data_IF_745979375587
#
_entry.id   IF_745979375587
#
_cell.length_a   1.000
_cell.length_b   1.000
_cell.length_c   1.000
_cell.angle_alpha   90.00
_cell.angle_beta   90.00
_cell.angle_gamma   90.00
#
_symmetry.space_group_name_H-M   'P 1'
#
loop_
_entity.id
_entity.type
_entity.pdbx_description
1 polymer ?
#
# COMPACT_ATOMS: atom_id res chain seq x y z
N UNK A 1 11.10 -6.78 7.29
CA UNK A 1 9.97 -6.45 6.44
C UNK A 1 9.68 -5.58 5.98
N UNK A 2 10.05 -4.44 5.13
CA UNK A 2 9.14 -2.92 4.58
C UNK A 2 8.08 -3.38 4.80
N UNK A 3 6.97 -2.20 5.47
CA UNK A 3 5.92 -2.46 5.05
C UNK A 3 5.45 -2.22 3.52
N UNK A 4 6.16 -1.95 2.37
CA UNK A 4 6.17 -1.79 1.25
C UNK A 4 5.95 -3.73 0.90
N UNK A 5 7.71 -3.77 1.40
CA UNK A 5 7.51 -5.78 0.69
C UNK A 5 6.60 -6.23 1.58
N UNK A 6 5.96 -6.21 2.84
CA UNK A 6 5.19 -7.34 2.79
C UNK A 6 3.58 -6.81 2.44
N UNK A 7 3.42 -5.38 1.99
CA UNK A 7 1.95 -5.86 1.43
C UNK A 7 2.60 -6.37 -0.20
N UNK A 8 3.12 -6.28 -0.38
CA UNK A 8 3.55 -7.22 -1.92
C UNK A 8 3.94 -8.63 -1.77
N UNK A 9 4.33 -9.22 -0.29
CA UNK A 9 4.56 -10.60 -0.04
C UNK A 9 2.84 -11.24 0.74
N UNK A 10 2.48 -10.22 1.40
CA UNK A 10 0.90 -10.57 2.03
C UNK A 10 -0.25 -11.03 0.84
N UNK A 11 0.21 -11.13 -0.67
CA UNK A 11 -0.38 -11.39 -1.87
C UNK A 11 0.02 -13.20 -1.99
N UNK A 12 0.85 -13.63 -1.12
CA UNK A 12 1.19 -14.91 -1.29
C UNK A 12 0.40 -16.11 -0.79
N UNK A 13 0.14 -16.79 -1.99
CA UNK A 13 -1.03 -17.98 -1.73
C UNK A 13 -0.56 -19.31 -0.36
N UNK A 14 -0.71 -19.13 0.60
CA UNK A 14 -1.05 -20.16 1.51
C UNK A 14 -1.75 -21.35 1.02
N UNK A 15 -1.71 -22.00 -0.04
CA UNK A 15 -2.96 -23.18 -0.34
C UNK A 15 -2.41 -24.53 1.02
N UNK A 16 -3.01 -24.20 1.80
CA UNK A 16 -3.28 -25.45 3.12
C UNK A 16 -3.80 -26.17 2.23
N UNK A 17 -3.32 -27.83 2.43
CA UNK A 17 -3.82 -29.13 2.29
C UNK A 17 -5.31 -29.08 3.22
N UNK A 18 -6.25 -29.12 2.73
CA UNK A 18 -7.64 -29.72 3.55
C UNK A 18 -7.50 -31.11 3.78
N UNK A 19 -7.04 -31.58 4.93
CA UNK A 19 -7.11 -32.90 5.33
C UNK A 19 -8.43 -33.49 6.07
N UNK A 20 -9.43 -33.72 5.57
CA UNK A 20 -10.85 -34.24 6.05
C UNK A 20 -10.69 -34.67 7.15
N UNK A 21 -10.67 -34.16 8.09
CA UNK A 21 -11.18 -34.76 9.60
C UNK A 21 -12.84 -35.42 9.97
N UNK A 22 -13.28 -36.03 9.67
CA UNK A 22 -14.91 -36.55 9.95
C UNK A 22 -14.67 -36.37 11.52
N UNK A 23 -15.72 -35.31 11.66
CA UNK A 23 -16.12 -35.22 13.27
C UNK A 23 -17.70 -35.17 13.71
N UNK A 24 -18.19 -35.67 14.40
CA UNK A 24 -19.35 -35.60 14.46
C UNK A 24 -19.81 -34.70 14.68
N UNK A 25 -21.31 -34.69 15.14
CA UNK A 25 -21.94 -33.35 15.72
C UNK A 25 -21.93 -33.28 17.59
N UNK A 26 -21.27 -32.32 17.68
CA UNK A 26 -21.30 -31.81 19.19
C UNK A 26 -22.31 -30.39 19.59
N UNK A 27 -23.64 -30.59 20.54
CA UNK A 27 -24.33 -29.61 20.70
C UNK A 27 -24.21 -28.79 22.01
N UNK A 28 -24.16 -27.29 21.92
CA UNK A 28 -24.20 -26.92 22.50
C UNK A 28 -23.24 -25.55 22.52
N UNK A 29 -23.44 -24.39 21.73
CA UNK A 29 -23.85 -23.17 22.22
C UNK A 29 -24.41 -22.23 21.58
N UNK A 30 -25.74 -22.12 22.01
CA UNK A 30 -26.74 -20.71 21.25
C UNK A 30 -25.87 -19.70 21.63
N UNK A 31 -24.92 -19.33 21.20
CA UNK A 31 -24.48 -17.69 20.82
C UNK A 31 -25.89 -17.07 20.32
N UNK A 32 -26.16 -16.25 21.09
CA UNK A 32 -27.16 -15.08 20.60
C UNK A 32 -26.52 -14.88 19.18
N UNK A 33 -27.40 -14.79 18.13
CA UNK A 33 -27.23 -14.36 16.93
C UNK A 33 -27.42 -12.44 16.85
N UNK A 34 -26.42 -12.16 17.09
CA UNK A 34 -26.99 -10.81 16.75
C UNK A 34 -26.90 -10.22 15.18
N UNK A 35 -27.85 -9.76 14.90
CA UNK A 35 -28.12 -9.32 13.73
C UNK A 35 -26.76 -8.65 13.33
N UNK A 36 -27.06 -8.03 11.94
CA UNK A 36 -25.51 -7.82 11.30
C UNK A 36 -25.50 -6.60 12.09
N UNK A 37 -24.16 -6.28 12.52
CA UNK A 37 -24.00 -5.22 13.60
C UNK A 37 -24.09 -4.04 12.74
N UNK A 38 -25.01 -2.77 13.19
CA UNK A 38 -25.96 -1.60 12.30
C UNK A 38 -24.24 -0.56 11.62
N UNK A 39 -23.69 -1.12 10.71
CA UNK A 39 -22.30 -0.19 10.51
C UNK A 39 -22.98 0.76 9.74
N UNK A 40 -22.74 1.85 10.07
CA UNK A 40 -23.15 3.01 9.19
C UNK A 40 -21.95 3.93 8.63
N UNK A 41 -21.34 3.55 7.00
CA UNK A 41 -20.34 4.70 6.55
C UNK A 41 -20.79 6.07 5.84
N UNK A 42 -20.25 6.91 6.37
CA UNK A 42 -20.52 8.21 6.08
C UNK A 42 -19.30 8.92 5.83
N UNK A 43 -19.40 10.15 4.77
CA UNK A 43 -18.10 11.00 4.50
C UNK A 43 -18.71 12.68 4.46
N UNK A 44 -18.00 13.58 5.38
CA UNK A 44 -18.47 14.39 5.78
C UNK A 44 -16.60 15.67 5.62
N UNK A 45 -17.10 17.10 6.15
CA UNK A 45 -15.88 18.08 6.13
C UNK A 45 -15.99 18.44 7.42
N UNK A 46 -14.88 18.24 7.98
CA UNK A 46 -14.99 19.15 9.25
C UNK A 46 -13.62 20.22 9.18
N UNK A 47 -13.90 21.91 9.53
CA UNK A 47 -13.08 22.90 9.20
C UNK A 47 -12.08 22.28 8.17
N UNK A 48 -12.49 22.15 7.09
CA UNK A 48 -11.65 21.94 6.06
C UNK A 48 -10.91 19.93 5.47
N UNK A 49 -10.96 19.43 6.90
CA UNK A 49 -10.41 18.08 6.73
C UNK A 49 -12.01 16.95 6.41
N UNK A 50 -11.38 16.32 5.03
CA UNK A 50 -12.27 15.66 4.81
C UNK A 50 -12.22 14.42 5.64
N UNK A 51 -13.80 13.75 6.16
CA UNK A 51 -13.68 12.67 6.93
C UNK A 51 -14.76 11.19 6.35
N UNK A 52 -13.60 10.22 6.21
CA UNK A 52 -14.44 9.15 6.00
C UNK A 52 -14.98 8.58 7.77
N UNK A 53 -15.86 8.04 8.24
CA UNK A 53 -16.04 7.44 9.11
C UNK A 53 -17.24 6.16 9.04
N UNK A 54 -16.66 4.68 9.28
CA UNK A 54 -17.64 3.52 9.17
C UNK A 54 -17.74 3.06 10.97
N UNK A 55 -18.54 3.89 11.46
CA UNK A 55 -19.31 3.01 12.78
C UNK A 55 -19.40 1.98 13.31
N UNK A 56 -18.72 1.25 13.95
CA UNK A 56 -19.42 0.14 14.34
C UNK A 56 -18.65 -0.42 15.61
N UNK A 57 -20.25 -1.13 16.09
CA UNK A 57 -19.88 -1.28 18.11
C UNK A 57 -19.43 -2.88 17.91
N UNK A 58 -19.17 -3.28 16.99
CA UNK A 58 -18.71 -5.07 17.22
C UNK A 58 -17.47 -5.62 17.79
N UNK A 59 -16.72 -4.29 18.01
CA UNK A 59 -15.16 -4.53 18.77
C UNK A 59 -14.91 -3.25 19.23
N UNK A 60 -14.51 -2.90 20.62
CA UNK A 60 -14.20 -1.71 21.49
C UNK A 60 -12.61 -1.30 20.85
N UNK A 61 -12.97 -1.16 19.60
CA UNK A 61 -11.36 -0.79 18.82
C UNK A 61 -11.59 0.47 18.20
N UNK A 62 -11.12 1.36 17.61
CA UNK A 62 -11.00 2.89 16.70
C UNK A 62 -9.06 2.41 15.81
N UNK A 63 -9.56 2.55 14.73
CA UNK A 63 -8.38 2.91 13.76
C UNK A 63 -8.99 4.36 13.43
N UNK A 64 -7.88 5.12 13.35
CA UNK A 64 -7.36 6.57 12.77
C UNK A 64 -6.81 6.66 11.65
N UNK A 65 -6.73 6.83 10.93
CA UNK A 65 -5.65 7.05 9.50
C UNK A 65 -5.55 8.13 9.26
N UNK A 66 -4.89 9.09 9.20
CA UNK A 66 -4.82 10.43 8.16
C UNK A 66 -3.53 10.24 7.17
N UNK A 67 -4.38 10.77 6.07
CA UNK A 67 -3.85 10.71 4.85
C UNK A 67 -3.58 11.95 4.20
N UNK A 68 -2.28 12.61 4.38
CA UNK A 68 -1.20 13.27 3.82
C UNK A 68 -1.63 13.04 2.45
N UNK A 69 -2.22 13.71 1.55
CA UNK A 69 -2.62 13.72 0.03
C UNK A 69 -1.33 14.39 -0.58
N UNK A 70 -1.23 13.73 -2.01
CA UNK A 70 -0.08 14.26 -2.89
C UNK A 70 1.15 13.62 -3.10
N UNK A 71 2.01 12.80 -2.15
CA UNK A 71 2.52 11.98 -2.22
C UNK A 71 4.04 12.21 -2.71
N UNK A 72 4.34 11.39 -3.87
CA UNK A 72 5.60 11.58 -4.83
C UNK A 72 5.62 12.84 -5.75
N UNK A 73 4.28 13.09 -6.30
CA UNK A 73 3.72 14.35 -6.86
C UNK A 73 4.19 15.90 -5.97
N UNK A 74 4.68 15.99 -4.40
CA UNK A 74 4.59 16.81 -4.06
C UNK A 74 6.20 17.20 -3.57
N UNK A 75 6.99 16.11 -4.22
CA UNK A 75 8.49 15.63 -3.51
C UNK A 75 9.12 16.01 -4.98
N UNK A 76 10.35 15.98 -4.79
CA UNK A 76 11.47 16.14 -5.33
C UNK A 76 12.53 15.35 -5.01
N UNK A 77 13.29 14.97 -6.13
CA UNK A 77 14.74 13.88 -5.75
C UNK A 77 15.74 14.89 -4.04
N UNK A 78 15.90 15.95 -4.26
CA UNK A 78 16.15 16.68 -2.63
C UNK A 78 15.32 16.65 -1.60
N UNK A 79 13.99 16.71 -1.84
CA UNK A 79 12.59 16.69 -0.47
C UNK A 79 12.17 15.48 -0.38
N UNK A 80 13.03 14.22 -1.89
CA UNK A 80 11.95 12.85 -1.06
C UNK A 80 12.73 12.11 0.53
N UNK A 81 11.32 11.72 1.22
CA UNK A 81 11.82 11.38 2.55
C UNK A 81 11.03 12.81 3.11
N UNK A 82 11.22 13.89 3.58
CA UNK A 82 10.84 14.93 4.02
C UNK A 82 9.53 14.67 5.10
N UNK A 83 8.24 13.70 4.65
CA UNK A 83 7.81 13.56 5.07
C UNK A 83 7.24 12.56 5.97
N UNK A 84 8.26 11.18 6.22
CA UNK A 84 8.63 10.48 6.76
C UNK A 84 9.28 10.80 8.37
N UNK A 85 10.09 12.19 7.56
CA UNK A 85 11.36 12.18 8.36
C UNK A 85 10.74 13.16 9.10
N UNK A 86 9.93 14.25 9.03
CA UNK A 86 9.07 15.04 9.76
C UNK A 86 8.08 14.67 10.70
N UNK A 87 7.44 13.32 10.32
CA UNK A 87 6.35 12.98 10.86
C UNK A 87 7.14 11.47 12.29
N UNK A 88 8.57 11.21 11.90
CA UNK A 88 9.29 10.50 12.64
C UNK A 88 9.79 11.40 13.70
N UNK A 89 10.11 12.64 13.16
CA UNK A 89 10.89 13.31 14.10
C UNK A 89 9.84 13.90 15.01
N UNK A 90 8.92 14.52 14.85
CA UNK A 90 7.57 14.65 15.15
C UNK A 90 7.46 13.59 16.81
N UNK A 91 7.20 12.27 16.25
CA UNK A 91 7.43 10.84 17.78
C UNK A 91 8.48 11.35 19.00
N UNK A 92 9.14 12.37 18.95
CA UNK A 92 10.08 12.19 20.18
C UNK A 92 9.78 13.63 20.97
N UNK A 93 9.23 14.40 20.35
CA UNK A 93 8.91 16.09 21.00
C UNK A 93 8.02 16.87 20.73
N UNK A 94 6.92 17.23 21.57
CA UNK A 94 5.83 17.95 20.62
C UNK A 94 5.75 19.24 21.92
N UNK A 95 4.85 20.20 21.64
CA UNK A 95 5.10 21.06 22.80
C UNK A 95 4.23 21.38 24.04
N UNK A 96 3.39 20.08 23.83
CA UNK A 96 2.66 19.48 25.00
C UNK A 96 3.30 18.36 25.73
N UNK A 97 4.11 17.50 24.99
CA UNK A 97 4.58 16.23 25.50
C UNK A 97 6.28 16.16 25.28
N UNK A 98 6.78 17.41 25.74
CA UNK A 98 8.26 17.30 25.58
C UNK A 98 9.07 16.05 25.69
N UNK A 99 9.93 15.86 24.96
CA UNK A 99 11.05 14.87 24.78
C UNK A 99 10.13 13.17 24.40
N UNK A 100 10.64 12.46 25.58
CA UNK A 100 9.65 10.91 25.71
C UNK A 100 8.42 11.34 26.00
N UNK A 101 8.19 12.54 26.73
CA UNK A 101 6.38 12.18 27.11
C UNK A 101 5.60 11.41 26.05
N UNK A 102 5.91 12.50 24.38
CA UNK A 102 4.95 12.07 23.77
C UNK A 102 4.91 10.11 23.62
N UNK A 103 5.89 9.56 23.61
CA UNK A 103 6.10 8.11 23.01
C UNK A 103 5.63 7.86 24.54
N UNK A 104 5.84 8.04 25.61
CA UNK A 104 5.26 7.41 26.72
C UNK A 104 4.10 7.29 27.08
N UNK A 105 3.31 8.62 26.83
CA UNK A 105 2.10 9.24 27.01
C UNK A 105 0.72 7.77 25.83
N UNK A 106 1.48 8.02 24.85
CA UNK A 106 0.65 6.96 23.51
C UNK A 106 1.24 5.23 24.36
N UNK A 107 2.00 5.05 24.41
CA UNK A 107 2.41 4.01 24.88
C UNK A 107 1.64 3.22 26.09
N UNK A 108 1.04 4.21 26.92
CA UNK A 108 0.13 4.01 28.22
C UNK A 108 -1.29 4.12 27.57
N UNK A 109 -1.60 4.00 26.20
CA UNK A 109 -2.54 3.77 25.55
C UNK A 109 -3.08 2.59 25.01
N UNK A 110 -1.67 1.83 24.79
CA UNK A 110 -1.47 0.80 24.02
C UNK A 110 -2.00 0.93 22.42
N UNK A 111 -1.91 2.11 21.83
CA UNK A 111 -1.79 2.51 20.44
C UNK A 111 -0.80 1.69 19.82
N UNK A 112 -1.56 1.13 19.11
CA UNK A 112 -0.17 0.62 17.68
C UNK A 112 -0.44 1.55 16.43
N UNK A 113 0.73 2.77 16.07
CA UNK A 113 1.06 3.60 15.23
C UNK A 113 1.74 3.02 13.60
N UNK A 114 0.88 3.78 13.37
CA UNK A 114 1.51 3.67 11.40
C UNK A 114 2.05 5.16 11.10
N UNK A 115 3.05 5.21 10.31
CA UNK A 115 3.41 5.81 9.36
C UNK A 115 3.97 5.11 8.16
N UNK A 116 3.56 5.35 6.72
CA UNK A 116 3.62 4.75 5.60
C UNK A 116 3.61 5.50 4.66
N UNK A 117 4.72 6.04 4.01
CA UNK A 117 5.05 6.96 2.85
C UNK A 117 4.66 5.83 1.81
N UNK A 118 3.27 6.36 1.26
CA UNK A 118 3.08 6.33 -0.33
C UNK A 118 3.64 6.62 -1.46
N UNK A 119 3.22 6.77 -2.79
CA UNK A 119 3.30 7.22 -3.88
C UNK A 119 2.23 8.05 -4.30
N UNK A 120 1.16 8.11 -3.87
CA UNK A 120 0.25 8.85 -3.26
C UNK A 120 -0.76 10.16 -2.37
N UNK A 121 0.33 9.37 -1.45
CA UNK A 121 0.41 10.19 -0.03
C UNK A 121 0.98 9.56 1.27
N UNK A 122 1.23 10.34 2.08
CA UNK A 122 1.51 9.38 3.65
C UNK A 122 0.82 9.44 4.31
N UNK A 123 0.67 7.77 4.75
CA UNK A 123 -0.32 7.32 6.03
C UNK A 123 -0.25 7.60 7.58
N UNK A 124 -0.25 8.35 7.86
CA UNK A 124 -0.15 8.53 9.48
C UNK A 124 -1.46 8.25 10.17
N UNK A 125 -0.95 7.21 11.61
CA UNK A 125 -2.55 7.29 12.34
C UNK A 125 -2.04 6.22 13.57
N UNK A 126 -3.11 5.55 14.26
CA UNK A 126 -3.13 4.85 15.38
C UNK A 126 -4.43 3.92 15.28
N UNK A 127 -4.10 2.59 16.14
CA UNK A 127 -5.44 1.29 16.13
C UNK A 127 -5.47 1.64 17.67
N UNK A 128 -6.68 1.80 18.60
CA UNK A 128 -6.49 1.71 20.21
C UNK A 128 -8.04 1.26 20.70
N UNK A 129 -7.92 1.05 21.72
CA UNK A 129 -9.12 0.65 22.36
C UNK A 129 -10.22 2.08 22.77
N UNK A 130 -11.65 2.18 22.39
CA UNK A 130 -12.35 3.54 22.52
C UNK A 130 -12.20 4.00 23.71
N UNK A 131 -12.06 3.73 25.08
CA UNK A 131 -11.97 4.12 25.80
C UNK A 131 -10.66 5.02 26.07
N UNK A 132 -9.27 4.58 25.01
CA UNK A 132 -8.11 5.52 25.66
C UNK A 132 -7.76 6.38 24.31
N UNK A 133 -9.21 6.50 23.30
CA UNK A 133 -9.03 7.26 22.05
C UNK A 133 -8.43 8.42 22.32
N UNK A 134 -8.97 9.25 23.20
CA UNK A 134 -8.90 10.92 23.66
C UNK A 134 -7.76 11.14 23.87
N UNK A 135 -7.41 10.05 24.85
CA UNK A 135 -5.80 10.25 24.86
C UNK A 135 -4.81 10.15 24.00
N UNK A 136 -5.12 9.28 23.36
CA UNK A 136 -4.27 8.68 22.03
C UNK A 136 -4.28 10.09 20.72
N UNK A 137 -5.36 10.32 20.84
CA UNK A 137 -5.94 11.49 19.59
C UNK A 137 -5.04 12.43 20.07
N UNK A 138 -5.28 13.07 21.32
CA UNK A 138 -4.37 14.08 22.30
C UNK A 138 -2.27 14.38 21.27
N UNK A 139 -2.16 13.25 21.50
CA UNK A 139 -0.69 13.03 21.58
C UNK A 139 -0.78 13.09 20.03
N UNK A 140 -1.36 12.12 18.97
CA UNK A 140 -1.35 12.03 17.61
C UNK A 140 -1.27 13.30 17.02
N UNK A 141 -2.70 14.24 17.43
CA UNK A 141 -2.89 15.63 16.49
C UNK A 141 -1.60 16.91 17.32
N UNK A 142 -1.15 16.50 18.25
CA UNK A 142 -0.06 17.34 18.55
C UNK A 142 1.47 16.62 18.09
N UNK A 143 1.35 15.88 17.84
CA UNK A 143 2.56 15.54 16.78
C UNK A 143 2.44 15.77 15.44
N UNK A 144 0.99 16.57 14.70
CA UNK A 144 1.07 17.08 13.22
C UNK A 144 1.25 17.98 13.65
N UNK A 145 0.47 18.93 14.33
CA UNK A 145 0.33 20.47 14.60
C UNK A 145 1.41 21.00 15.17
N UNK A 146 1.98 20.84 16.32
CA UNK A 146 3.30 20.94 16.99
C UNK A 146 4.25 20.75 17.32
N UNK A 147 5.13 19.56 16.56
CA UNK A 147 6.46 18.88 16.80
C UNK A 147 7.39 20.27 17.09
N UNK A 148 8.32 20.08 17.92
CA UNK A 148 9.37 20.92 18.54
C UNK A 148 10.19 20.88 17.56
N UNK A 149 10.70 19.44 16.38
CA UNK A 149 11.59 19.41 15.99
C UNK A 149 13.24 20.18 15.75
N UNK A 150 13.42 19.28 17.24
CA UNK A 150 14.63 19.81 17.79
C UNK A 150 15.48 18.82 17.05
N UNK A 151 17.14 19.78 16.84
CA UNK A 151 17.77 18.95 15.84
C UNK A 151 18.49 17.94 16.47
N UNK A 152 18.10 17.49 17.55
CA UNK A 152 18.79 15.96 17.94
C UNK A 152 17.76 15.16 17.51
N UNK A 153 16.54 15.46 17.96
CA UNK A 153 15.39 14.61 17.43
C UNK A 153 15.05 14.41 16.34
N UNK A 154 15.42 15.33 14.95
CA UNK A 154 15.48 15.33 13.36
C UNK A 154 17.09 14.88 13.09
N UNK A 155 17.65 14.34 14.11
CA UNK A 155 18.90 13.43 13.88
C UNK A 155 19.19 12.33 14.13
N UNK A 156 17.95 11.93 15.40
CA UNK A 156 17.91 10.62 15.72
C UNK A 156 17.17 9.65 14.73
N UNK A 157 15.97 10.84 14.06
CA UNK A 157 14.68 10.62 13.34
C UNK A 157 15.57 10.04 12.16
N UNK A 158 16.28 10.84 11.46
CA UNK A 158 17.55 10.97 10.17
C UNK A 158 18.35 9.46 10.41
N UNK A 159 19.03 9.40 11.11
CA UNK A 159 19.37 8.23 11.58
C UNK A 159 18.56 7.17 11.29
N UNK A 160 17.78 6.36 11.69
CA UNK A 160 17.29 5.55 11.44
C UNK A 160 16.28 5.76 10.13
N UNK A 161 16.15 6.37 9.62
CA UNK A 161 15.85 6.55 8.04
C UNK A 161 17.02 6.05 7.23
N UNK A 162 17.88 6.92 7.63
CA UNK A 162 19.27 6.44 6.64
C UNK A 162 19.95 4.92 6.90
N UNK A 163 19.78 4.42 7.83
CA UNK A 163 19.72 2.87 7.76
C UNK A 163 18.57 1.84 7.54
N UNK A 164 17.33 2.31 7.26
CA UNK A 164 16.47 1.68 6.55
C UNK A 164 16.30 2.32 4.92
N UNK A 165 17.20 2.86 4.59
CA UNK A 165 17.43 3.97 2.72
C UNK A 165 18.45 2.92 2.43
N UNK A 166 19.35 2.29 3.53
CA UNK A 166 20.51 1.73 3.21
C UNK A 166 20.10 -0.05 3.03
N UNK A 167 19.76 -0.47 4.04
CA UNK A 167 18.79 -1.54 4.20
C UNK A 167 17.99 -1.51 2.82
N UNK A 168 17.06 -0.89 1.98
CA UNK A 168 16.70 -1.31 0.84
C UNK A 168 17.49 -0.83 -0.24
N UNK A 169 18.91 -0.35 -0.29
CA UNK A 169 19.54 -0.61 -1.24
C UNK A 169 20.52 -1.97 -1.34
N UNK A 170 20.42 -2.69 -0.04
CA UNK A 170 21.94 -3.89 0.15
C UNK A 170 20.64 -5.06 -0.47
N UNK A 171 19.48 -4.86 0.68
CA UNK A 171 18.91 -6.28 0.39
C UNK A 171 17.97 -6.38 -0.98
N UNK A 172 17.97 -7.76 -1.31
CA UNK A 172 18.24 -7.82 -3.08
C UNK A 172 16.33 -7.41 -3.48
N UNK A 173 15.55 -8.14 -2.80
CA UNK A 173 13.85 -7.77 -3.12
C UNK A 173 13.62 -6.25 -2.97
N UNK A 174 14.21 -5.58 -2.15
CA UNK A 174 13.90 -4.14 -2.08
C UNK A 174 14.67 -3.59 -3.08
N UNK A 175 15.86 -3.76 -3.51
CA UNK A 175 16.91 -3.21 -4.23
C UNK A 175 16.22 -2.97 -5.64
N UNK A 176 15.60 -4.45 -6.32
CA UNK A 176 15.09 -4.86 -7.13
C UNK A 176 13.76 -4.36 -7.24
N UNK A 177 12.83 -3.81 -6.62
CA UNK A 177 11.79 -3.31 -6.81
C UNK A 177 11.90 -1.42 -6.88
N UNK A 178 12.79 -1.43 -5.97
CA UNK A 178 13.18 0.26 -7.00
C UNK A 178 13.74 0.12 -8.13
N UNK A 179 14.70 -0.65 -8.59
CA UNK A 179 14.99 -0.49 -9.98
C UNK A 179 13.93 -0.65 -10.88
N UNK A 180 13.12 -1.63 -10.56
CA UNK A 180 12.03 -2.14 -11.25
C UNK A 180 10.40 -0.43 -11.32
N UNK A 181 10.58 -0.35 -10.61
CA UNK A 181 9.71 1.27 -10.37
C UNK A 181 10.30 2.19 -11.16
N UNK A 182 11.98 2.54 -11.18
CA UNK A 182 12.57 3.90 -11.81
C UNK A 182 12.58 3.32 -13.41
N UNK A 183 12.15 1.68 -13.90
CA UNK A 183 12.22 1.67 -15.28
C UNK A 183 10.91 1.77 -15.25
N UNK A 184 9.81 1.39 -15.15
CA UNK A 184 8.22 1.68 -15.33
C UNK A 184 8.20 3.46 -15.54
N UNK A 185 8.73 4.11 -14.47
CA UNK A 185 8.50 5.44 -14.17
C UNK A 185 9.07 6.49 -14.39
N UNK A 186 10.63 6.24 -15.08
CA UNK A 186 11.78 7.23 -14.89
C UNK A 186 11.17 8.52 -15.49
N UNK A 187 10.00 8.65 -16.11
CA UNK A 187 10.22 10.12 -16.08
C UNK A 187 8.59 10.59 -15.85
N UNK A 188 7.65 9.77 -14.55
CA UNK A 188 7.29 10.48 -13.81
C UNK A 188 7.23 10.21 -12.06
N UNK A 189 6.65 11.07 -11.25
CA UNK A 189 6.78 11.04 -10.05
C UNK A 189 6.88 9.95 -9.25
N UNK A 190 6.61 8.74 -9.87
CA UNK A 190 6.05 7.49 -9.20
C UNK A 190 7.33 7.20 -9.31
N UNK A 191 8.70 7.36 -9.94
CA UNK A 191 10.25 7.08 -9.89
C UNK A 191 11.18 7.42 -8.71
N UNK A 192 10.32 8.63 -7.58
CA UNK A 192 10.56 8.90 -6.33
C UNK A 192 10.05 8.27 -5.41
N UNK A 193 11.34 7.18 -4.56
CA UNK A 193 10.66 6.57 -3.83
C UNK A 193 10.32 7.95 -2.12
N UNK A 194 8.98 8.24 -2.11
CA UNK A 194 8.45 8.63 -0.79
C UNK A 194 9.28 8.61 0.36
N UNK A 195 9.75 7.18 0.82
CA UNK A 195 10.15 7.02 1.83
C UNK A 195 11.91 7.97 2.00
N UNK A 196 12.37 8.07 0.92
CA UNK A 196 13.67 8.91 0.81
C UNK A 196 14.99 7.98 0.72
N UNK A 197 15.70 8.45 -0.37
CA UNK A 197 17.02 7.94 -0.45
C UNK A 197 18.03 8.30 0.58
N UNK A 198 19.35 7.92 0.11
CA UNK A 198 20.54 8.40 1.36
C UNK A 198 20.95 9.33 1.11
N UNK A 199 21.13 10.00 -0.08
CA UNK A 199 21.49 11.18 -0.40
C UNK A 199 20.17 12.36 0.13
N UNK A 200 18.84 12.07 -0.26
CA UNK A 200 17.66 13.14 0.36
C UNK A 200 17.80 13.32 1.52
N UNK A 201 17.45 12.48 2.58
CA UNK A 201 17.50 12.20 3.85
C UNK A 201 18.75 12.66 4.36
N UNK A 202 19.90 12.51 4.07
CA UNK A 202 21.47 13.13 4.46
C UNK A 202 21.22 14.82 4.41
N UNK A 203 20.64 15.11 3.40
CA UNK A 203 20.32 16.57 2.75
C UNK A 203 19.10 17.65 3.61
N UNK A 204 18.35 16.76 3.86
CA UNK A 204 17.31 17.46 4.81
C UNK A 204 17.66 18.13 6.34
N UNK A 205 17.41 19.44 6.32
CA UNK A 205 17.80 19.94 7.57
C UNK A 205 16.27 20.16 8.06
N UNK A 206 16.68 20.46 9.96
CA UNK A 206 15.35 20.92 10.62
C UNK A 206 14.17 22.22 10.25
N UNK A 207 15.16 23.12 9.40
CA UNK A 207 14.45 24.09 8.71
C UNK A 207 13.76 23.98 7.62
N UNK A 208 14.29 22.86 6.54
CA UNK A 208 13.33 22.01 5.70
C UNK A 208 11.99 21.29 6.19
N UNK A 209 11.91 20.60 7.54
CA UNK A 209 10.89 20.01 7.96
C UNK A 209 9.69 21.23 8.76
N UNK A 210 10.58 22.32 9.36
CA UNK A 210 9.92 23.29 9.88
C UNK A 210 8.82 24.18 8.42
N UNK A 211 9.47 24.42 7.66
CA UNK A 211 9.02 24.92 6.07
C UNK A 211 8.05 24.03 5.50
N UNK A 212 8.11 22.71 5.18
CA UNK A 212 7.09 22.00 5.01
C UNK A 212 5.66 21.45 5.89
N UNK A 213 5.92 21.52 7.17
CA UNK A 213 5.36 21.51 8.30
C UNK A 213 4.02 23.31 8.35
N UNK A 214 5.03 24.16 7.55
CA UNK A 214 4.06 25.28 7.58
C UNK A 214 3.65 25.33 6.51
N UNK A 215 4.40 24.90 5.28
CA UNK A 215 3.42 25.16 3.74
C UNK A 215 2.50 24.18 3.69
N UNK A 216 2.96 22.82 3.68
CA UNK A 216 2.47 21.52 3.68
C UNK A 216 1.18 20.65 4.32
N UNK A 217 1.38 20.72 5.82
CA UNK A 217 0.21 20.61 6.81
C UNK A 217 -0.87 21.36 6.75
N UNK A 218 -1.51 21.23 6.04
CA UNK A 218 -3.15 21.93 5.65
C UNK A 218 -3.71 21.16 5.42
N UNK A 219 -5.35 21.63 5.86
CA UNK A 219 -6.51 20.11 5.99
C UNK A 219 -6.93 20.28 4.87
N UNK A 220 -6.75 20.93 3.43
CA UNK A 220 -7.04 20.78 2.22
C UNK A 220 -6.14 19.34 1.72
N UNK A 221 -5.53 19.59 2.37
CA UNK A 221 -4.67 17.80 2.10
C UNK A 221 -4.44 16.60 2.34
N UNK A 222 -5.65 16.86 3.62
CA UNK A 222 -6.09 15.90 4.78
C UNK A 222 -7.41 14.64 4.16
N UNK A 223 -7.69 13.51 4.43
CA UNK A 223 -8.18 12.96 4.39
C UNK A 223 -7.96 11.87 5.73
N UNK A 224 -9.21 11.94 6.57
CA UNK A 224 -8.99 11.37 7.77
C UNK A 224 -9.88 9.89 7.54
N UNK A 225 -9.59 8.78 7.69
CA UNK A 225 -10.37 7.58 7.75
C UNK A 225 -10.58 6.97 8.99
N UNK A 226 -11.65 6.75 9.87
CA UNK A 226 -12.19 6.36 10.79
C UNK A 226 -13.16 5.16 10.91
N UNK A 227 -12.57 3.95 11.62
CA UNK A 227 -13.91 2.55 11.96
C UNK A 227 -13.52 2.44 12.99
N UNK A 228 -15.14 2.09 13.55
CA UNK A 228 -14.61 1.78 14.94
C UNK A 228 -16.00 2.06 15.81
N UNK A 229 -15.54 2.14 17.11
CA UNK A 229 -16.62 2.44 18.07
C UNK A 229 -16.33 3.92 18.39
N UNK A 230 -17.30 4.69 17.66
CA UNK A 230 -16.59 6.09 17.93
C UNK A 230 -17.76 6.92 17.58
N UNK A 231 -18.77 7.86 17.61
CA UNK A 231 -19.69 8.58 17.38
C UNK A 231 -19.07 9.74 16.52
N UNK A 232 -19.75 10.23 15.22
CA UNK A 232 -19.49 11.43 14.35
C UNK A 232 -19.22 12.22 15.53
N UNK A 233 -20.26 12.72 16.24
CA UNK A 233 -20.35 14.17 17.09
C UNK A 233 -18.96 14.15 18.08
N UNK A 234 -18.30 13.03 18.28
CA UNK A 234 -17.09 13.02 19.13
C UNK A 234 -16.05 13.17 18.22
N UNK A 235 -16.34 12.75 16.86
CA UNK A 235 -15.04 12.49 15.73
C UNK A 235 -14.89 14.60 15.41
N UNK A 236 -15.80 14.81 15.31
CA UNK A 236 -16.46 16.40 14.90
C UNK A 236 -15.63 17.30 15.88
N UNK A 237 -15.88 16.64 16.98
CA UNK A 237 -15.38 17.76 18.31
C UNK A 237 -13.72 17.21 18.82
N UNK A 238 -12.71 16.21 18.62
CA UNK A 238 -11.99 15.90 18.04
C UNK A 238 -11.30 16.82 16.77
N UNK A 239 -11.65 16.91 15.71
CA UNK A 239 -10.67 17.34 14.74
C UNK A 239 -10.87 19.07 14.48
N UNK A 240 -12.27 19.69 15.29
CA UNK A 240 -12.52 21.13 15.05
C UNK A 240 -11.45 21.45 16.45
N UNK A 241 -11.12 20.94 17.51
CA UNK A 241 -10.49 21.18 18.78
C UNK A 241 -9.10 21.29 18.35
N UNK A 242 -8.27 20.19 16.81
CA UNK A 242 -6.97 20.16 16.85
C UNK A 242 -7.02 20.66 15.33
N UNK A 243 -6.80 19.38 14.27
CA UNK A 243 -6.55 18.89 12.61
C UNK A 243 -6.89 20.43 12.38
N UNK A 244 -8.40 20.83 12.23
CA UNK A 244 -9.00 21.99 12.63
C UNK A 244 -8.59 23.13 12.48
N UNK A 245 -7.97 23.31 13.34
CA UNK A 245 -7.00 24.80 13.56
C UNK A 245 -5.58 24.88 12.40
N UNK A 246 -5.72 24.15 12.23
CA UNK A 246 -4.56 24.55 10.64
C UNK A 246 -4.94 24.95 9.50
N UNK A 247 -3.90 25.86 8.78
CA UNK A 247 -3.93 26.34 7.78
C UNK A 247 -5.12 25.43 6.50
N UNK A 248 -6.18 26.56 5.81
CA UNK A 248 -6.80 26.00 5.03
C UNK A 248 -5.99 24.97 3.47
N UNK A 249 -5.16 26.12 3.38
CA UNK A 249 -4.45 25.17 2.39
C UNK A 249 -5.48 25.58 0.79
N UNK A 250 -4.51 25.09 -0.54
CA UNK A 250 -5.20 25.43 -1.66
C UNK A 250 -5.05 23.78 -2.14
N UNK A 251 -4.23 22.99 -1.77
CA UNK A 251 -4.63 21.37 -2.32
C UNK A 251 -5.79 21.00 -3.12
N UNK A 252 -5.73 20.63 -4.42
CA UNK A 252 -7.31 19.75 -4.97
C UNK A 252 -6.68 18.27 -5.03
N UNK A 253 -7.19 17.22 -4.57
CA UNK A 253 -6.90 16.01 -5.17
C UNK A 253 -7.24 15.86 -6.79
N UNK A 254 -6.48 15.44 -7.53
CA UNK A 254 -6.63 14.88 -8.34
C UNK A 254 -5.71 13.53 -8.83
N UNK A 255 -6.03 12.42 -9.57
CA UNK A 255 -5.42 11.51 -9.98
C UNK A 255 -4.17 11.59 -11.18
N UNK A 256 -2.96 10.96 -10.90
CA UNK A 256 -2.28 11.84 -11.80
C UNK A 256 -2.27 11.19 -13.04
N UNK A 257 -1.86 11.76 -14.86
CA UNK A 257 -2.04 11.14 -15.75
C UNK A 257 -1.49 9.76 -15.86
N UNK A 258 -1.71 9.19 -17.12
CA UNK A 258 -1.76 7.64 -16.62
C UNK A 258 0.25 7.42 -17.42
N UNK A 259 0.63 6.50 -17.09
CA UNK A 259 1.96 6.88 -17.79
C UNK A 259 1.70 6.08 -19.08
N UNK A 260 3.15 7.26 -20.22
CA UNK A 260 3.12 6.61 -21.53
C UNK A 260 3.54 5.22 -21.53
N UNK A 261 3.00 4.42 -22.63
CA UNK A 261 3.46 3.22 -23.04
C UNK A 261 4.65 3.42 -23.39
N UNK A 262 5.71 2.04 -22.73
CA UNK A 262 7.13 2.77 -22.85
C UNK A 262 7.12 0.82 -23.74
N UNK A 263 8.46 0.94 -24.77
CA UNK A 263 9.05 0.03 -25.06
C UNK A 263 9.76 -1.42 -23.74
N UNK A 264 10.01 -2.16 -24.23
CA UNK A 264 10.19 -3.71 -23.31
C UNK A 264 11.81 -2.74 -22.45
N UNK A 265 12.13 -2.59 -21.48
CA UNK A 265 13.27 -2.46 -21.31
C UNK A 265 14.23 -3.32 -19.99
N UNK A 266 15.42 -3.48 -20.09
CA UNK A 266 15.96 -4.25 -19.16
C UNK A 266 16.83 -3.28 -17.72
N UNK A 267 16.52 -2.68 -16.84
CA UNK A 267 17.77 -1.87 -16.12
C UNK A 267 18.59 -3.68 -15.11
N UNK A 268 19.60 -3.92 -15.03
CA UNK A 268 20.66 -4.55 -14.86
C UNK A 268 21.87 -3.79 -13.93
N UNK A 269 21.07 -4.90 -12.36
CA UNK A 269 22.46 -4.85 -11.57
C UNK A 269 23.10 -5.72 -11.33
N UNK A 270 24.68 -6.04 -11.92
CA UNK A 270 25.12 -7.42 -11.29
C UNK A 270 25.47 -7.02 -10.03
N UNK A 271 25.19 -8.49 -9.32
CA UNK A 271 25.82 -8.77 -8.42
C UNK A 271 26.55 -10.37 -7.56
N UNK A 272 27.63 -10.56 -7.69
CA UNK A 272 27.95 -11.85 -7.58
C UNK A 272 27.14 -12.86 -6.45
N UNK A 273 25.62 -13.05 -6.59
CA UNK A 273 25.02 -14.03 -5.77
C UNK A 273 24.85 -14.74 -5.95
N UNK A 274 24.18 -16.56 -5.35
CA UNK A 274 24.05 -17.57 -5.86
C UNK A 274 22.18 -17.12 -6.28
N UNK A 275 21.51 -16.55 -6.06
CA UNK A 275 20.21 -16.03 -6.40
C UNK A 275 20.10 -15.07 -7.04
N UNK A 276 19.26 -15.36 -8.39
CA UNK A 276 18.80 -13.94 -8.74
C UNK A 276 17.76 -13.42 -8.91
N UNK A 277 17.51 -12.52 -8.76
CA UNK A 277 16.39 -11.65 -8.79
C UNK A 277 15.66 -11.23 -10.36
N UNK A 278 14.72 -11.58 -10.41
CA UNK A 278 13.95 -10.48 -11.44
C UNK A 278 12.74 -10.11 -11.16
N UNK A 279 12.31 -8.92 -11.92
CA UNK A 279 11.08 -8.11 -11.23
C UNK A 279 10.49 -7.62 -12.62
N UNK A 280 9.37 -8.33 -13.74
CA UNK A 280 8.89 -7.04 -14.54
C UNK A 280 8.24 -6.47 -13.92
N UNK A 281 7.44 -5.51 -14.27
CA UNK A 281 6.74 -4.03 -13.99
C UNK A 281 5.67 -3.91 -15.94
N UNK A 282 4.54 -3.46 -15.21
CA UNK A 282 3.78 -2.81 -16.11
C UNK A 282 2.88 -1.81 -15.67
N UNK A 283 2.75 -0.81 -16.14
CA UNK A 283 1.27 -0.39 -15.86
C UNK A 283 0.03 -0.31 -16.21
N UNK A 284 -1.08 -0.25 -15.31
CA UNK A 284 -2.12 -0.84 -15.59
C UNK A 284 -3.00 0.47 -15.94
N UNK A 285 -4.21 0.63 -16.26
CA UNK A 285 -5.13 1.19 -16.67
C UNK A 285 -5.71 2.71 -15.21
N UNK A 286 -5.91 3.97 -15.61
CA UNK A 286 -6.40 4.49 -14.05
C UNK A 286 -7.54 3.49 -13.15
N UNK A 287 -6.94 3.56 -12.01
CA UNK A 287 -8.27 3.53 -10.85
C UNK A 287 -9.87 3.85 -11.48
N UNK A 288 -10.48 4.98 -12.08
CA UNK A 288 -11.58 5.04 -12.42
C UNK A 288 -11.70 3.97 -13.85
N UNK A 289 -11.14 3.60 -14.84
CA UNK A 289 -10.97 3.23 -15.99
C UNK A 289 -12.37 1.69 -16.20
N UNK A 290 -13.18 1.86 -16.87
CA UNK A 290 -13.72 0.55 -16.65
C UNK A 290 -13.04 -1.03 -16.72
N UNK A 291 -11.37 -0.85 -17.44
CA UNK A 291 -10.43 -2.01 -17.35
C UNK A 291 -9.90 -2.40 -16.12
N UNK A 292 -9.77 -1.17 -15.26
CA UNK A 292 -9.50 -1.31 -13.46
C UNK A 292 -9.82 -2.82 -12.74
N UNK A 293 -10.81 -2.79 -13.10
CA UNK A 293 -11.26 -4.64 -12.63
C UNK A 293 -10.87 -6.00 -13.13
N UNK A 294 -10.72 -5.58 -14.35
CA UNK A 294 -10.12 -6.86 -15.31
C UNK A 294 -8.87 -6.90 -14.97
N UNK A 295 -8.08 -5.47 -14.80
CA UNK A 295 -6.45 -5.73 -15.00
C UNK A 295 -6.03 -6.21 -13.57
N UNK A 296 -6.85 -5.85 -13.00
CA UNK A 296 -6.73 -5.87 -10.81
C UNK A 296 -6.20 -7.88 -11.25
N UNK A 297 -8.09 -9.03 -11.91
CA UNK A 297 -8.22 -10.13 -11.99
C UNK A 297 -7.04 -10.58 -12.85
N UNK A 298 -6.78 -9.91 -13.84
CA UNK A 298 -5.89 -10.61 -14.86
C UNK A 298 -4.09 -10.15 -14.06
N UNK A 299 -4.22 -9.69 -13.25
CA UNK A 299 -3.11 -9.70 -12.41
C UNK A 299 -2.49 -10.96 -11.11
N UNK A 300 -3.86 -10.88 -10.68
CA UNK A 300 -4.02 -12.03 -9.53
C UNK A 300 -4.13 -13.56 -10.38
N UNK A 301 -4.93 -13.58 -11.50
CA UNK A 301 -4.76 -14.64 -12.62
C UNK A 301 -2.94 -14.92 -12.81
N UNK A 302 -2.51 -14.16 -13.07
CA UNK A 302 -1.12 -14.01 -13.87
C UNK A 302 0.01 -14.41 -12.49
N UNK A 303 -0.44 -14.57 -10.96
CA UNK A 303 0.04 -14.59 -10.07
C UNK A 303 0.25 -16.05 -9.85
N UNK A 304 -1.22 -16.68 -9.67
CA UNK A 304 -1.70 -18.05 -9.81
C UNK A 304 -0.91 -19.08 -10.60
N UNK A 305 -1.07 -18.49 -11.99
CA UNK A 305 0.01 -19.27 -13.22
C UNK A 305 1.04 -19.77 -12.85
N UNK A 306 2.16 -18.46 -12.51
CA UNK A 306 3.41 -18.33 -12.04
C UNK A 306 3.64 -19.10 -10.76
N UNK A 307 2.98 -19.23 -10.03
CA UNK A 307 3.60 -20.05 -8.69
C UNK A 307 3.22 -21.83 -9.46
N UNK A 308 2.05 -21.85 -10.02
CA UNK A 308 1.69 -22.80 -10.91
C UNK A 308 3.20 -23.98 -11.09
N UNK A 309 3.41 -22.93 -12.69
CA UNK A 309 4.43 -22.76 -13.90
C UNK A 309 5.68 -23.56 -13.05
N UNK A 310 6.23 -22.70 -12.17
CA UNK A 310 7.71 -22.57 -11.76
C UNK A 310 7.71 -23.23 -10.70
N UNK A 311 6.86 -23.38 -9.58
CA UNK A 311 7.25 -23.46 -8.12
C UNK A 311 6.71 -24.54 -8.32
N UNK A 312 5.02 -24.86 -8.45
CA UNK A 312 4.68 -26.30 -8.13
C UNK A 312 4.91 -27.13 -8.98
N UNK A 313 5.10 -27.16 -10.16
CA UNK A 313 5.03 -28.21 -11.34
C UNK A 313 6.98 -28.27 -11.70
N UNK A 314 7.84 -27.97 -11.53
CA UNK A 314 9.07 -27.59 -11.97
C UNK A 314 10.25 -27.40 -10.80
N UNK A 315 9.44 -26.97 -9.64
CA UNK A 315 10.47 -26.71 -8.55
C UNK A 315 11.31 -25.86 -8.59
N UNK A 316 11.40 -24.79 -9.84
CA UNK A 316 12.51 -24.08 -10.26
C UNK A 316 12.49 -22.28 -9.25
N UNK A 317 11.61 -22.26 -8.32
CA UNK A 317 12.30 -21.00 -7.72
C UNK A 317 10.82 -21.53 -6.11
N UNK A 318 11.24 -20.77 -4.96
CA UNK A 318 10.24 -20.53 -3.67
C UNK A 318 9.53 -19.48 -3.82
N UNK A 319 9.92 -18.82 -4.64
CA UNK A 319 9.04 -16.97 -4.88
C UNK A 319 8.63 -16.61 -6.37
N UNK A 320 7.48 -17.36 -6.81
CA UNK A 320 6.84 -16.92 -8.27
C UNK A 320 5.70 -16.53 -8.31
N UNK A 321 5.39 -15.43 -8.18
CA UNK A 321 4.11 -14.55 -8.37
C UNK A 321 4.25 -12.98 -8.99
N UNK A 322 2.89 -12.84 -9.34
CA UNK A 322 2.86 -11.28 -9.68
C UNK A 322 2.43 -10.17 -9.07
N UNK A 323 2.96 -9.44 -8.66
CA UNK A 323 2.90 -8.55 -7.50
C UNK A 323 1.66 -7.54 -8.23
N UNK A 324 1.12 -6.84 -7.00
CA UNK A 324 0.01 -6.04 -7.80
C UNK A 324 0.09 -4.81 -6.75
N UNK A 325 0.20 -3.32 -7.17
CA UNK A 325 0.36 -2.12 -6.06
C UNK A 325 -0.73 -1.50 -6.02
N UNK A 326 -1.43 -1.42 -5.37
CA UNK A 326 -2.68 -0.19 -5.58
C UNK A 326 -2.22 1.02 -5.57
N UNK A 327 -2.62 1.67 -6.86
CA UNK A 327 -1.75 3.17 -7.03
C UNK A 327 -3.27 3.94 -7.79
N UNK A 328 -3.22 5.03 -7.92
CA UNK A 328 -3.66 6.32 -8.52
C UNK A 328 -3.44 5.49 -10.29
N UNK A 329 -2.42 5.28 -10.58
CA UNK A 329 -1.86 4.22 -11.45
C UNK A 329 -1.20 2.83 -11.14
N UNK A 330 -2.16 1.95 -11.02
CA UNK A 330 -2.03 0.44 -10.40
C UNK A 330 -0.78 0.16 -11.47
N UNK A 331 -0.02 -0.59 -10.50
CA UNK A 331 0.78 -1.91 -11.53
C UNK A 331 1.02 -3.09 -10.82
N UNK A 332 0.82 -3.85 -12.10
CA UNK A 332 1.06 -5.52 -12.12
C UNK A 332 2.41 -5.85 -12.36
N UNK A 333 3.07 -6.74 -12.14
CA UNK A 333 4.08 -7.39 -12.82
C UNK A 333 4.03 -9.10 -12.56
N UNK A 334 5.59 -9.19 -12.93
CA UNK A 334 5.96 -10.68 -12.52
C UNK A 334 7.36 -10.93 -11.88
N UNK A 335 6.87 -11.09 -10.68
CA UNK A 335 8.45 -11.58 -9.95
C UNK A 335 9.16 -12.89 -9.80
N UNK A 336 10.02 -13.04 -9.56
CA UNK A 336 10.95 -14.24 -9.87
C UNK A 336 12.61 -14.74 -8.53
N UNK A 337 12.52 -15.37 -7.89
CA UNK A 337 13.63 -15.86 -7.11
C UNK A 337 14.33 -16.66 -7.67
N UNK A 338 15.09 -17.14 -8.26
CA UNK A 338 15.63 -18.42 -8.96
C UNK A 338 17.50 -18.80 -8.70
N UNK A 339 18.40 -19.59 -8.68
CA UNK A 339 19.00 -19.99 -9.01
C UNK A 339 19.37 -20.77 -10.75
N UNK A 340 18.20 -20.73 -11.32
CA UNK A 340 18.23 -20.92 -12.68
C UNK A 340 17.49 -19.90 -13.46
N UNK A 341 17.47 -18.68 -13.94
CA UNK A 341 16.92 -17.70 -14.34
C UNK A 341 16.57 -17.42 -15.82
N UNK A 342 18.03 -18.05 -16.78
CA UNK A 342 17.71 -18.93 -17.99
C UNK A 342 16.24 -20.03 -18.39
N UNK A 343 16.48 -20.63 -17.33
CA UNK A 343 14.97 -21.98 -17.42
C UNK A 343 13.61 -20.71 -16.64
N UNK A 344 14.05 -20.07 -15.90
CA UNK A 344 12.48 -19.59 -15.78
C UNK A 344 12.54 -18.27 -16.66
N UNK A 345 12.99 -17.54 -16.92
CA UNK A 345 12.68 -15.91 -17.62
C UNK A 345 11.69 -16.29 -18.64
N UNK A 346 11.98 -17.41 -19.82
CA UNK A 346 10.67 -17.69 -20.69
C UNK A 346 9.05 -18.07 -20.42
N UNK A 347 9.54 -19.05 -19.30
CA UNK A 347 8.18 -19.81 -18.38
C UNK A 347 7.21 -17.97 -18.30
N UNK A 348 8.36 -17.08 -17.50
CA UNK A 348 7.59 -15.93 -16.68
C UNK A 348 6.95 -15.18 -17.97
N UNK A 349 7.72 -14.77 -18.96
CA UNK A 349 7.15 -14.55 -20.68
C UNK A 349 5.49 -15.19 -20.98
N UNK A 350 5.83 -16.33 -21.15
CA UNK A 350 4.96 -17.95 -21.88
C UNK A 350 3.75 -17.32 -20.83
N UNK A 351 3.64 -17.05 -19.40
CA UNK A 351 2.38 -17.25 -18.79
C UNK A 351 1.53 -15.82 -18.81
N UNK A 352 2.57 -14.82 -19.34
CA UNK A 352 1.86 -13.62 -19.37
C UNK A 352 1.14 -13.55 -21.49
N UNK A 353 1.98 -14.25 -21.95
CA UNK A 353 1.38 -14.63 -23.41
C UNK A 353 0.14 -15.20 -23.62
N UNK A 354 0.11 -16.22 -22.42
CA UNK A 354 -1.03 -17.01 -22.69
C UNK A 354 -2.45 -16.44 -22.02
N UNK A 355 -2.38 -15.30 -21.30
CA UNK A 355 -3.10 -14.54 -20.88
C UNK A 355 -3.75 -13.49 -21.75
N UNK A 356 -3.13 -13.29 -22.84
CA UNK A 356 -3.20 -12.20 -24.11
C UNK A 356 -3.86 -13.27 -24.63
N UNK A 357 -3.24 -14.53 -25.49
CA UNK A 357 -3.66 -15.07 -26.68
C UNK A 357 -4.86 -16.19 -26.34
N UNK A 358 -5.22 -16.63 -25.14
CA UNK A 358 -6.20 -17.72 -25.25
C UNK A 358 -7.28 -16.79 -23.91
N UNK A 359 -8.70 -17.06 -23.86
CA UNK A 359 -10.06 -16.48 -23.10
C UNK A 359 -9.59 -17.80 -22.08
N UNK A 360 -9.73 -17.54 -21.03
CA UNK A 360 -10.24 -18.77 -19.91
C UNK A 360 -11.94 -18.84 -20.16
N UNK A 361 -11.83 -20.07 -19.34
CA UNK A 361 -13.05 -20.74 -19.64
C UNK A 361 -13.87 -19.55 -18.43
N UNK A 362 -15.18 -19.70 -18.60
CA UNK A 362 -15.84 -18.63 -17.75
C UNK A 362 -16.18 -19.22 -16.12
N UNK A 363 -16.03 -20.46 -16.28
CA UNK A 363 -16.74 -21.04 -14.99
C UNK A 363 -15.43 -21.09 -13.82
N UNK A 364 -13.63 -21.39 -14.73
CA UNK A 364 -12.64 -21.15 -13.71
C UNK A 364 -12.53 -20.02 -13.54
N UNK A 365 -12.99 -19.01 -14.07
CA UNK A 365 -12.81 -17.35 -13.91
C UNK A 365 -13.74 -17.36 -12.96
N UNK A 366 -14.73 -17.72 -13.13
CA UNK A 366 -15.55 -17.40 -11.77
C UNK A 366 -15.14 -18.03 -10.30
N UNK A 367 -14.76 -19.58 -10.82
CA UNK A 367 -14.33 -19.90 -8.89
C UNK A 367 -13.48 -19.25 -8.66
N UNK A 368 -12.30 -18.44 -9.49
CA UNK A 368 -10.63 -17.71 -9.32
C UNK A 368 -11.15 -16.38 -8.64
N UNK A 369 -12.27 -15.88 -9.47
CA UNK A 369 -12.87 -14.36 -8.39
C UNK A 369 -13.29 -14.66 -7.29
N UNK A 370 -14.09 -15.96 -7.17
CA UNK A 370 -14.78 -16.18 -5.89
C UNK A 370 -13.83 -16.20 -4.45
N UNK A 371 -12.72 -17.05 -5.06
CA UNK A 371 -11.43 -17.18 -3.65
C UNK A 371 -10.71 -15.56 -4.23
N UNK A 372 -10.18 -15.39 -4.68
CA UNK A 372 -10.06 -14.14 -5.01
C UNK A 372 -10.75 -13.09 -4.03
N UNK A 373 -12.13 -12.59 -4.13
CA UNK A 373 -13.34 -12.21 -3.45
C UNK A 373 -12.80 -12.25 -1.85
N UNK A 374 -12.97 -13.61 -1.78
CA UNK A 374 -12.72 -14.02 -0.22
C UNK A 374 -11.58 -13.26 0.32
N UNK A 375 -10.54 -13.87 -0.20
CA UNK A 375 -9.24 -13.17 -0.06
C UNK A 375 -8.98 -11.85 0.57
N UNK A 376 -9.22 -11.19 -0.49
CA UNK A 376 -9.49 -9.52 -0.33
C UNK A 376 -10.65 -9.26 0.91
N UNK A 377 -11.57 -9.45 0.99
CA UNK A 377 -12.51 -9.28 2.21
C UNK A 377 -11.86 -9.35 3.38
N UNK A 378 -11.13 -10.65 3.72
CA UNK A 378 -10.71 -11.23 4.90
C UNK A 378 -9.50 -10.56 5.18
N UNK A 379 -8.58 -9.75 4.37
CA UNK A 379 -7.73 -8.81 4.39
C UNK A 379 -8.00 -7.34 5.11
N UNK A 380 -9.31 -7.39 4.76
CA UNK A 380 -9.89 -5.79 4.69
C UNK A 380 -10.92 -6.18 6.50
N UNK A 381 -10.62 -6.97 6.74
CA UNK A 381 -12.16 -7.57 7.98
C UNK A 381 -12.05 -7.08 9.39
N UNK A 382 -10.28 -6.20 9.59
CA UNK A 382 -9.98 -5.10 10.70
C UNK A 382 -10.03 -4.04 10.58
N UNK A 383 -10.66 -2.84 11.63
CA UNK A 383 -10.52 -2.34 11.51
C UNK A 383 -9.60 -1.03 10.72
N UNK A 384 -8.09 -1.11 10.86
CA UNK A 384 -7.42 -0.66 10.26
C UNK A 384 -7.15 -1.16 8.74
N UNK A 385 -7.57 -2.08 8.01
CA UNK A 385 -7.42 -2.76 7.05
C UNK A 385 -8.94 -1.94 6.20
N UNK A 386 -10.43 -1.97 6.91
CA UNK A 386 -11.17 -1.01 6.93
C UNK A 386 -11.25 0.41 6.20
N UNK A 387 -10.65 0.99 7.17
CA UNK A 387 -10.14 2.46 6.91
C UNK A 387 -9.16 2.77 5.75
N UNK A 388 -8.35 1.91 5.97
CA UNK A 388 -7.51 2.05 4.43
C UNK A 388 -8.75 1.89 3.00
N UNK A 389 -8.67 0.41 3.41
CA UNK A 389 -9.95 0.33 2.06
C UNK A 389 -10.99 1.76 1.66
N UNK A 390 -11.48 1.86 3.00
CA UNK A 390 -12.38 2.82 2.42
C UNK A 390 -11.84 4.61 1.70
N UNK A 391 -10.42 4.67 2.29
CA UNK A 391 -9.44 5.59 2.23
C UNK A 391 -9.36 5.80 0.64
N UNK A 392 -8.64 4.31 -0.02
CA UNK A 392 -8.23 4.39 -1.33
C UNK A 392 -9.68 3.94 -2.14
N UNK A 393 -10.86 3.47 -1.92
CA UNK A 393 -11.71 3.50 -2.50
C UNK A 393 -12.58 5.19 -3.16
N UNK A 394 -12.77 5.76 -1.78
CA UNK A 394 -12.70 7.39 -2.05
C UNK A 394 -11.56 8.50 -3.11
N UNK A 395 -10.09 7.90 -3.02
CA UNK A 395 -9.16 8.49 -3.44
C UNK A 395 -9.46 8.07 -5.03
N UNK A 396 -9.20 6.76 -5.23
CA UNK A 396 -8.79 6.04 -6.38
C UNK A 396 -10.22 5.98 -7.09
N UNK A 397 -11.22 5.22 -6.91
CA UNK A 397 -12.57 4.90 -7.56
C UNK A 397 -13.93 5.97 -7.23
N UNK A 398 -13.31 7.42 -6.91
CA UNK A 398 -13.81 8.38 -6.67
C UNK A 398 -15.00 8.23 -5.66
N UNK A 399 -15.53 7.29 -4.95
CA UNK A 399 -16.07 7.33 -3.49
C UNK A 399 -15.88 5.91 -2.72
N UNK A 400 -16.28 5.94 -1.39
CA UNK A 400 -15.82 4.99 -0.71
C UNK A 400 -17.06 3.77 -1.09
N UNK A 401 -18.04 4.58 -1.25
CA UNK A 401 -19.31 3.22 -1.57
C UNK A 401 -18.94 1.95 -2.97
N UNK A 402 -17.87 2.52 -3.65
CA UNK A 402 -17.41 1.97 -4.57
C UNK A 402 -16.84 0.38 -3.76
N UNK A 403 -16.38 0.54 -2.81
CA UNK A 403 -15.76 -0.19 -1.91
C UNK A 403 -16.57 -1.66 -1.81
N UNK A 404 -17.51 -0.85 -1.64
CA UNK A 404 -18.93 -2.07 -0.69
C UNK A 404 -19.65 -3.04 -2.03
N UNK A 405 -19.44 -2.47 -3.62
CA UNK A 405 -19.25 -3.46 -4.23
C UNK A 405 -18.50 -4.10 -4.90
N UNK A 406 -17.20 -3.60 -4.33
CA UNK A 406 -15.57 -4.75 -5.02
C UNK A 406 -16.20 -6.08 -4.91
N UNK A 407 -16.88 -7.09 -4.33
CA UNK A 407 -17.06 -8.37 -5.17
C UNK A 407 -17.61 -8.42 -6.21
N UNK A 408 -18.39 -7.77 -6.16
CA UNK A 408 -19.56 -7.53 -7.48
C UNK A 408 -19.26 -7.25 -9.27
N UNK A 409 -18.25 -6.16 -8.59
CA UNK A 409 -17.14 -5.45 -9.83
C UNK A 409 -16.27 -6.71 -10.47
N UNK A 410 -15.83 -7.51 -9.52
CA UNK A 410 -14.89 -8.55 -9.85
C UNK A 410 -15.62 -9.46 -10.81
N UNK A 411 -17.41 -9.90 -9.92
CA UNK A 411 -17.82 -10.89 -10.77
C UNK A 411 -18.21 -10.45 -12.49
N UNK A 412 -18.60 -8.98 -12.52
CA UNK A 412 -18.70 -8.36 -13.88
C UNK A 412 -17.16 -8.36 -14.56
N UNK A 413 -16.38 -8.68 -14.59
CA UNK A 413 -15.47 -9.25 -15.48
C UNK A 413 -15.30 -10.84 -16.34
N UNK A 414 -15.58 -10.53 -17.52
CA UNK A 414 -15.56 -11.66 -18.54
C UNK A 414 -14.21 -11.96 -18.89
N UNK A 415 -14.08 -13.42 -19.65
CA UNK A 415 -12.99 -14.07 -19.66
C UNK A 415 -12.13 -13.00 -20.95
N UNK A 416 -13.14 -11.98 -22.07
CA UNK A 416 -12.66 -11.57 -22.82
C UNK A 416 -11.95 -9.84 -22.08
N UNK A 417 -12.34 -9.73 -20.91
CA UNK A 417 -12.16 -8.62 -20.97
C UNK A 417 -10.31 -8.65 -20.49
N UNK A 418 -10.70 -10.14 -19.80
CA UNK A 418 -9.34 -10.40 -18.82
C UNK A 418 -8.12 -10.43 -20.00
N UNK A 419 -8.68 -10.89 -21.41
CA UNK A 419 -7.39 -10.96 -22.41
C UNK A 419 -7.17 -10.05 -22.80
N UNK A 420 -8.41 -8.80 -23.14
CA UNK A 420 -8.16 -7.41 -23.38
C UNK A 420 -6.69 -6.56 -23.09
N UNK A 421 -7.03 -6.68 -21.54
CA UNK A 421 -6.25 -5.61 -20.58
C UNK A 421 -5.01 -6.43 -20.39
N UNK A 422 -4.69 -7.82 -20.58
CA UNK A 422 -3.51 -8.25 -20.99
C UNK A 422 -2.57 -8.23 -21.36
N UNK A 423 -3.36 -7.87 -23.26
CA UNK A 423 -2.82 -7.29 -24.16
C UNK A 423 -2.61 -5.79 -24.52
N UNK A 424 -3.34 -5.27 -23.79
CA UNK A 424 -3.40 -3.85 -23.98
C UNK A 424 -2.35 -3.29 -22.71
N UNK A 425 -1.90 -4.07 -21.68
CA UNK A 425 -1.16 -3.61 -20.68
C UNK A 425 0.04 -4.22 -20.08
N UNK A 426 0.36 -5.64 -20.72
CA UNK A 426 1.01 -6.81 -19.94
C UNK A 426 1.92 -6.56 -20.73
N UNK A 427 2.02 -6.40 -22.19
CA UNK A 427 2.97 -6.42 -23.22
C UNK A 427 4.65 -5.88 -22.99
N UNK A 428 4.13 -4.17 -22.49
CA UNK A 428 5.63 -3.92 -22.61
C UNK A 428 6.27 -4.11 -21.09
N UNK A 429 6.21 -5.24 -20.87
CA UNK A 429 7.15 -5.44 -19.51
C UNK A 429 8.45 -4.15 -19.18
N UNK A 430 8.81 -4.05 -18.15
CA UNK A 430 9.60 -3.14 -17.82
C UNK A 430 10.51 -4.02 -16.64
N UNK A 431 11.62 -4.64 -17.09
CA UNK A 431 12.28 -5.57 -16.31
C UNK A 431 13.27 -5.10 -15.37
N UNK A 432 13.58 -5.63 -14.04
CA UNK A 432 14.78 -4.96 -13.38
C UNK A 432 15.32 -6.60 -13.61
N UNK A 433 16.73 -6.71 -13.39
CA UNK A 433 17.46 -8.31 -12.98
C UNK A 433 18.60 -7.59 -12.17
N UNK A 434 18.70 -8.20 -11.04
CA UNK A 434 19.83 -8.15 -9.72
C UNK A 434 20.06 -9.55 -9.32
N UNK A 435 21.15 -9.55 -10.30
CA UNK A 435 22.67 -10.78 -9.59
C UNK A 435 23.21 -11.30 -10.94
N UNK A 436 24.03 -12.40 -10.94
CA UNK A 436 25.11 -12.62 -11.70
C UNK A 436 24.59 -12.84 -13.14
N UNK A 437 25.36 -11.95 -13.61
CA UNK A 437 24.63 -11.79 -15.51
C UNK A 437 25.14 -13.11 -16.27
N UNK A 438 26.09 -13.38 -16.20
CA UNK A 438 27.06 -14.86 -16.40
C UNK A 438 26.01 -16.43 -16.47
N UNK A 439 24.89 -16.21 -15.56
CA UNK A 439 23.85 -17.22 -15.64
C UNK A 439 22.08 -16.62 -16.99
N UNK A 440 22.73 -15.62 -17.47
CA UNK A 440 21.46 -15.22 -18.35
C UNK A 440 22.28 -15.27 -19.56
N UNK A 441 22.07 -16.18 -20.59
CA UNK A 441 22.77 -16.46 -21.67
C UNK A 441 21.27 -15.88 -23.15
N UNK A 442 21.49 -14.99 -23.43
CA UNK A 442 20.98 -14.14 -24.86
C UNK A 442 19.54 -13.74 -24.96
N UNK A 443 19.08 -13.52 -23.22
CA UNK A 443 17.90 -12.84 -23.25
C UNK A 443 18.22 -11.49 -22.91
N UNK A 444 18.75 -10.45 -23.16
CA UNK A 444 18.72 -8.90 -22.86
C UNK A 444 18.06 -8.08 -24.14
#
# INVERSE_FOLDING_TARGET
MSAVAARCARGTFALGLLVAARSGPNPLHRGRSGGPADTTTTSYVVSGVRVIQRSSQAHDVVAMRLYLLGGTRQLTERTAGIEPLLLRAAAYGTEQFPGDEARRALARTGAVTVIEPELDWTVCGFTVLAGDLDAAWRVFADRIMHPTLAEQDVAQARARLLTEAHRRYTEPDERLHALAMQALFADHPYALDPSGTETSLAGLTGADLKAYLRDQVVTSRMLLAVVGNVTRAHVESLVTATLGQLPPGDYRWVLPPTAPPRKAHWLIQQRPIPTTYMLGLFAGPSATSHQYWAFRVATALLSSRLHSAIRTERGLSYAAYAPYLEAAIPVGGAYVSTPKPDQVLPLMIQQVEELEARELDFFVLSRFIDGFGFEYLAENATAPGQADFLARAELYLGSYRVGDEFVKRLHDVSPSDVRRVAAGYMTAIQFAYLGDTTRMHGHW
#
